data_IF_805960625989
#
_entry.id   IF_805960625989
#
_cell.length_a   1.000
_cell.length_b   1.000
_cell.length_c   1.000
_cell.angle_alpha   90.00
_cell.angle_beta   90.00
_cell.angle_gamma   90.00
#
_symmetry.space_group_name_H-M   'P 1'
#
loop_
_entity.id
_entity.type
_entity.pdbx_description
1 polymer ?
#
# COMPACT_ATOMS: atom_id res chain seq x y z
N UNK A 1 1.64 20.76 -16.83
CA UNK A 1 1.43 19.47 -17.58
C UNK A 1 2.26 18.74 -17.86
N UNK A 2 2.15 17.62 -17.90
CA UNK A 2 3.27 16.49 -18.37
C UNK A 2 3.91 16.76 -19.17
N UNK A 3 5.35 16.63 -19.43
CA UNK A 3 6.31 16.57 -20.36
C UNK A 3 5.43 15.03 -21.36
N UNK A 4 6.37 15.25 -22.95
CA UNK A 4 6.37 13.75 -23.46
C UNK A 4 7.22 12.64 -22.87
N UNK A 5 8.46 13.02 -22.18
CA UNK A 5 9.29 12.44 -21.36
C UNK A 5 8.79 11.68 -20.45
N UNK A 6 8.24 12.91 -19.31
CA UNK A 6 7.28 12.23 -18.03
C UNK A 6 6.32 11.26 -18.34
N UNK A 7 5.48 11.36 -19.46
CA UNK A 7 4.51 10.38 -19.62
C UNK A 7 5.13 8.98 -20.33
N UNK A 8 6.32 9.05 -21.10
CA UNK A 8 7.13 7.73 -21.85
C UNK A 8 7.57 6.99 -20.68
N UNK A 9 8.11 7.88 -19.64
CA UNK A 9 9.00 7.34 -18.53
C UNK A 9 8.04 6.74 -17.76
N UNK A 10 6.54 7.00 -17.19
CA UNK A 10 5.50 6.60 -16.72
C UNK A 10 4.74 5.60 -17.80
N UNK A 11 4.92 5.34 -18.82
CA UNK A 11 4.12 4.66 -20.10
C UNK A 11 4.01 3.32 -19.16
N UNK A 12 2.63 2.66 -18.74
CA UNK A 12 2.51 1.46 -18.15
C UNK A 12 2.22 0.18 -19.03
N UNK A 13 1.51 0.58 -20.59
CA UNK A 13 1.10 -0.09 -21.36
C UNK A 13 1.51 -1.04 -22.00
N UNK A 14 3.23 -1.40 -21.61
CA UNK A 14 3.56 -2.62 -21.93
C UNK A 14 3.42 -3.47 -21.12
N UNK A 15 3.19 -3.61 -19.57
CA UNK A 15 2.42 -3.98 -18.56
C UNK A 15 1.22 -5.28 -18.66
N UNK A 16 0.76 -6.52 -17.96
CA UNK A 16 0.21 -7.11 -18.30
C UNK A 16 -1.13 -6.37 -17.36
N UNK A 17 -0.99 -5.73 -16.42
CA UNK A 17 -1.80 -4.73 -15.94
C UNK A 17 -0.74 -3.41 -15.35
N UNK A 18 -1.59 -2.51 -15.57
CA UNK A 18 -0.95 -1.06 -14.85
C UNK A 18 -0.45 -0.94 -13.50
N UNK A 19 -0.92 -2.30 -12.87
CA UNK A 19 -0.58 -2.40 -11.35
C UNK A 19 0.73 -2.94 -10.92
N UNK A 20 1.26 -3.84 -11.73
CA UNK A 20 2.18 -4.25 -12.11
C UNK A 20 3.56 -4.48 -11.87
N UNK A 21 4.51 -4.75 -11.10
CA UNK A 21 5.70 -4.47 -11.12
C UNK A 21 6.34 -4.37 -12.27
N UNK A 22 7.30 -3.26 -12.63
CA UNK A 22 8.35 -3.33 -13.52
C UNK A 22 9.53 -4.58 -12.86
N UNK A 23 10.37 -4.59 -13.56
CA UNK A 23 11.98 -4.99 -12.98
C UNK A 23 12.49 -4.21 -12.26
N UNK A 24 12.41 -2.95 -12.49
CA UNK A 24 13.51 -1.87 -11.90
C UNK A 24 13.14 -1.89 -9.95
N UNK A 25 11.22 -1.57 -10.31
CA UNK A 25 10.46 -1.30 -9.13
C UNK A 25 10.71 -2.98 -8.63
N UNK A 26 10.77 -4.20 -8.97
CA UNK A 26 11.12 -5.39 -8.00
C UNK A 26 12.54 -5.41 -7.90
N UNK A 27 13.30 -5.27 -8.50
CA UNK A 27 14.68 -5.05 -7.93
C UNK A 27 14.90 -4.37 -6.74
N UNK A 28 14.40 -3.12 -6.66
CA UNK A 28 14.08 -2.23 -5.58
C UNK A 28 13.21 -2.92 -4.23
N UNK A 29 12.30 -3.82 -4.32
CA UNK A 29 11.63 -4.07 -3.43
C UNK A 29 11.80 -5.51 -2.83
N UNK A 30 12.29 -6.81 -3.85
CA UNK A 30 12.72 -8.05 -3.64
C UNK A 30 13.73 -8.12 -2.13
N UNK A 31 14.73 -7.35 -1.91
CA UNK A 31 15.62 -7.17 -0.74
C UNK A 31 14.67 -7.05 0.79
N UNK A 32 13.46 -6.46 0.43
CA UNK A 32 12.56 -6.54 1.67
C UNK A 32 11.96 -7.37 2.19
N UNK A 33 11.38 -8.29 1.01
CA UNK A 33 10.80 -9.45 1.11
C UNK A 33 11.02 -10.42 2.19
N UNK A 34 10.43 -11.35 3.27
CA UNK A 34 10.80 -12.06 4.14
C UNK A 34 11.62 -12.91 3.10
N UNK A 35 12.78 -14.10 3.77
CA UNK A 35 12.74 -15.06 2.82
C UNK A 35 11.43 -16.16 3.77
N UNK A 36 11.62 -17.54 2.53
CA UNK A 36 10.93 -18.60 3.28
C UNK A 36 11.08 -18.97 4.42
N UNK A 37 10.06 -19.50 5.46
CA UNK A 37 10.27 -19.89 6.72
C UNK A 37 11.10 -21.45 6.64
N UNK A 38 11.76 -21.09 7.70
CA UNK A 38 12.74 -22.32 8.12
C UNK A 38 12.00 -23.58 8.52
N UNK A 39 11.39 -25.00 7.90
CA UNK A 39 10.71 -25.48 8.23
C UNK A 39 9.03 -25.78 7.33
N UNK A 40 8.75 -26.55 7.97
CA UNK A 40 7.09 -26.55 7.17
C UNK A 40 7.05 -26.85 5.25
N UNK A 41 5.93 -27.09 5.26
CA UNK A 41 5.68 -26.82 3.11
C UNK A 41 7.11 -25.62 2.50
N UNK A 42 7.55 -25.94 2.40
CA UNK A 42 8.07 -24.86 1.31
C UNK A 42 7.38 -23.80 0.29
N UNK A 43 7.55 -22.71 0.18
CA UNK A 43 7.66 -21.60 -0.37
C UNK A 43 7.44 -21.86 -1.96
N UNK A 44 6.23 -22.39 -2.66
CA UNK A 44 6.33 -22.42 -4.05
C UNK A 44 5.30 -21.34 -5.10
N UNK A 45 4.92 -20.39 -4.50
CA UNK A 45 4.66 -19.48 -4.97
C UNK A 45 5.11 -18.22 -5.31
N UNK A 46 5.09 -17.48 -6.60
CA UNK A 46 6.10 -16.68 -7.09
C UNK A 46 5.56 -15.06 -6.34
N UNK A 47 6.37 -14.79 -5.68
CA UNK A 47 6.05 -13.81 -4.41
C UNK A 47 6.22 -12.15 -5.52
N UNK A 48 6.64 -12.02 -6.86
CA UNK A 48 6.15 -10.93 -7.59
C UNK A 48 5.03 -11.12 -7.63
N UNK A 49 4.71 -11.91 -8.61
CA UNK A 49 3.02 -11.92 -8.37
C UNK A 49 1.94 -12.05 -7.38
N UNK A 50 2.27 -12.30 -6.20
CA UNK A 50 1.51 -12.11 -5.26
C UNK A 50 1.67 -10.80 -5.10
N UNK A 51 2.73 -9.75 -4.86
CA UNK A 51 3.04 -8.15 -5.15
C UNK A 51 2.09 -7.75 -6.17
N UNK A 52 2.26 -8.52 -7.19
CA UNK A 52 0.93 -7.63 -8.74
C UNK A 52 -0.08 -7.87 -8.01
N UNK A 53 -0.39 -9.11 -7.18
CA UNK A 53 -1.93 -9.24 -7.06
C UNK A 53 -2.61 -7.90 -6.36
N UNK A 54 -1.77 -8.01 -4.78
CA UNK A 54 -1.63 -7.02 -4.32
C UNK A 54 -2.02 -5.61 -4.62
N UNK A 55 -0.53 -5.15 -5.30
CA UNK A 55 -1.28 -3.89 -6.66
C UNK A 55 -2.05 -3.61 -7.18
N UNK A 56 -2.26 -4.57 -8.05
CA UNK A 56 -3.97 -4.85 -8.56
C UNK A 56 -5.11 -4.78 -7.80
N UNK A 57 -5.31 -5.38 -6.41
CA UNK A 57 -6.73 -5.08 -5.22
C UNK A 57 -6.58 -3.51 -4.96
N UNK A 58 -5.38 -2.90 -4.58
CA UNK A 58 -4.69 -1.76 -4.07
C UNK A 58 -5.51 -0.90 -5.46
N UNK A 59 -5.46 -0.78 -6.82
CA UNK A 59 -5.22 0.20 -7.74
C UNK A 59 -6.78 -0.06 -7.59
N UNK A 60 -6.91 -0.85 -8.39
CA UNK A 60 -8.26 -1.49 -8.47
C UNK A 60 -9.75 -0.70 -7.93
N UNK A 61 -9.40 -1.26 -6.73
CA UNK A 61 -10.30 -1.30 -5.05
C UNK A 61 -11.57 -2.28 -5.46
N UNK A 62 -11.45 -3.57 -6.54
CA UNK A 62 -11.75 -4.66 -6.20
C UNK A 62 -12.45 -5.49 -5.49
N UNK A 63 -13.39 -6.41 -5.76
CA UNK A 63 -13.76 -7.58 -4.77
C UNK A 63 -12.76 -8.21 -4.56
N UNK A 64 -12.24 -8.78 -3.91
CA UNK A 64 -11.50 -10.52 -3.51
C UNK A 64 -11.92 -11.14 -4.70
N UNK A 65 -13.25 -11.57 -4.75
CA UNK A 65 -13.52 -12.50 -5.91
C UNK A 65 -13.27 -12.42 -7.17
N UNK A 66 -13.13 -10.70 -7.62
CA UNK A 66 -13.25 -9.88 -9.03
C UNK A 66 -11.02 -10.10 -9.01
N UNK A 67 -10.71 -10.59 -8.66
CA UNK A 67 -9.06 -10.87 -8.61
C UNK A 67 -9.09 -11.84 -10.19
N UNK A 68 -8.23 -11.52 -10.70
CA UNK A 68 -7.94 -11.93 -12.57
C UNK A 68 -7.23 -13.28 -12.21
N UNK A 69 -7.76 -14.38 -12.82
CA UNK A 69 -7.02 -15.85 -12.44
C UNK A 69 -6.17 -16.09 -13.12
N UNK A 70 -5.43 -14.88 -13.85
CA UNK A 70 -4.08 -15.38 -13.90
C UNK A 70 -2.74 -14.69 -13.26
N UNK A 71 -3.31 -14.01 -11.68
CA UNK A 71 -3.08 -14.00 -10.71
C UNK A 71 -2.79 -15.15 -9.55
N UNK A 72 -2.05 -14.85 -8.50
CA UNK A 72 -2.34 -15.84 -7.78
C UNK A 72 -3.92 -16.15 -6.84
N UNK A 73 -4.32 -17.21 -6.57
CA UNK A 73 -5.42 -17.20 -5.98
C UNK A 73 -6.14 -16.25 -5.08
N UNK A 74 -6.91 -15.53 -4.86
CA UNK A 74 -7.21 -15.03 -3.58
C UNK A 74 -6.98 -15.08 -2.23
N UNK A 75 -6.73 -16.23 -1.79
CA UNK A 75 -6.45 -17.02 -0.26
C UNK A 75 -5.07 -16.59 -0.44
N UNK A 76 -4.70 -16.53 -1.23
CA UNK A 76 -2.84 -16.97 -1.37
C UNK A 76 -2.35 -15.31 -0.70
N UNK A 77 -3.16 -14.57 -1.92
CA UNK A 77 -2.76 -13.27 -2.13
C UNK A 77 -3.21 -12.57 -0.46
N UNK A 78 -4.56 -12.43 -0.22
CA UNK A 78 -4.89 -12.36 1.47
C UNK A 78 -4.48 -12.80 2.24
N UNK A 79 -3.49 -13.74 2.55
CA UNK A 79 -2.86 -14.21 3.42
C UNK A 79 -1.61 -13.97 3.28
N UNK A 80 -1.11 -13.74 2.02
CA UNK A 80 0.75 -12.97 2.02
C UNK A 80 0.27 -11.71 2.70
N UNK A 81 -0.77 -10.64 2.02
CA UNK A 81 -1.60 -8.89 2.29
C UNK A 81 -1.24 -9.15 4.15
N UNK A 82 -1.95 -10.17 4.48
CA UNK A 82 -2.37 -10.30 6.24
C UNK A 82 -0.90 -10.37 6.80
N UNK A 83 -0.38 -11.42 6.53
CA UNK A 83 0.64 -11.07 7.20
C UNK A 83 2.41 -10.16 7.20
N UNK A 84 2.28 -9.92 5.66
CA UNK A 84 3.07 -8.47 5.54
C UNK A 84 2.41 -7.29 6.25
N UNK A 85 1.12 -6.96 6.34
CA UNK A 85 1.16 -5.85 6.95
C UNK A 85 0.86 -6.51 9.03
N UNK A 86 0.81 -7.25 9.24
CA UNK A 86 0.86 -7.69 10.31
C UNK A 86 2.73 -7.42 11.00
N UNK A 87 3.54 -8.05 10.10
CA UNK A 87 5.17 -8.12 10.14
C UNK A 87 5.61 -6.92 9.83
N UNK A 88 4.95 -5.95 9.39
CA UNK A 88 5.41 -4.51 8.80
C UNK A 88 6.40 -4.70 7.61
N UNK A 89 6.14 -5.48 6.89
CA UNK A 89 6.97 -5.65 5.15
C UNK A 89 6.37 -4.86 4.63
N UNK A 90 5.13 -4.84 4.46
CA UNK A 90 4.09 -4.12 3.34
C UNK A 90 4.90 -2.01 3.68
N UNK A 91 5.23 -1.82 4.91
CA UNK A 91 5.39 -0.75 5.33
C UNK A 91 6.85 -0.31 4.44
N UNK A 92 7.50 -0.98 4.56
CA UNK A 92 8.98 -1.08 4.29
C UNK A 92 8.92 -0.89 2.84
N UNK A 93 8.45 -1.98 2.13
CA UNK A 93 8.36 -1.78 0.93
C UNK A 93 7.49 -0.43 0.11
N UNK A 94 6.49 0.23 1.41
CA UNK A 94 5.97 1.27 0.87
C UNK A 94 6.95 2.23 0.93
N UNK A 95 7.78 2.16 2.04
CA UNK A 95 8.50 3.38 2.15
C UNK A 95 9.94 3.54 0.94
N UNK A 96 10.31 2.63 0.73
CA UNK A 96 11.21 2.24 -0.40
C UNK A 96 10.87 2.70 -1.88
N UNK A 97 9.68 2.09 -2.34
CA UNK A 97 9.19 2.68 -3.11
C UNK A 97 8.50 4.14 -3.27
N UNK A 98 8.45 4.83 -2.34
CA UNK A 98 7.92 6.70 -1.75
C UNK A 98 9.35 7.34 -2.30
N UNK A 99 10.42 6.90 -1.30
CA UNK A 99 11.74 7.67 -1.43
C UNK A 99 12.51 7.48 -3.38
N UNK A 100 12.09 6.34 -3.76
CA UNK A 100 12.08 6.03 -5.30
C UNK A 100 11.90 7.36 -6.14
N UNK A 101 10.31 7.34 -5.80
CA UNK A 101 9.93 8.41 -6.53
C UNK A 101 9.81 9.84 -6.38
N UNK A 102 10.36 9.85 -5.61
CA UNK A 102 10.39 11.34 -4.68
C UNK A 102 12.04 12.15 -5.22
N UNK A 103 12.87 11.20 -5.44
CA UNK A 103 14.11 10.89 -6.23
C UNK A 103 14.02 10.92 -7.62
N UNK A 104 13.09 10.39 -8.00
CA UNK A 104 13.51 10.54 -9.72
C UNK A 104 12.57 11.50 -9.79
N UNK A 105 11.91 12.40 -8.98
CA UNK A 105 11.22 13.54 -8.86
C UNK A 105 12.29 14.95 -8.62
N UNK A 106 13.61 14.98 -8.23
CA UNK A 106 14.30 15.77 -7.73
C UNK A 106 13.98 16.25 -6.69
N UNK A 107 13.33 15.43 -6.01
CA UNK A 107 13.09 15.80 -4.30
C UNK A 107 13.66 14.69 -3.25
N UNK A 108 14.13 15.36 -2.33
CA UNK A 108 14.76 15.01 -1.05
C UNK A 108 13.59 13.81 -0.54
N UNK A 109 14.45 12.61 -0.80
CA UNK A 109 13.98 11.57 0.45
C UNK A 109 13.02 11.91 1.53
N UNK A 110 13.19 12.69 2.86
CA UNK A 110 12.21 13.14 3.29
C UNK A 110 11.86 14.04 3.06
N UNK A 111 10.01 14.31 2.78
CA UNK A 111 9.32 15.10 3.11
C UNK A 111 9.55 16.38 3.87
N UNK A 112 9.70 17.78 3.87
CA UNK A 112 10.06 18.91 4.46
C UNK A 112 8.57 19.73 4.49
N UNK A 113 7.34 18.83 4.30
CA UNK A 113 6.08 20.07 4.91
C UNK A 113 5.41 18.54 4.56
N UNK A 114 3.98 18.90 5.24
CA UNK A 114 3.09 18.08 5.18
C UNK A 114 1.63 18.90 5.52
N UNK A 115 0.92 18.09 4.98
CA UNK A 115 -0.23 19.12 5.02
C UNK A 115 -1.45 18.03 5.71
N UNK A 116 -2.03 18.72 6.64
CA UNK A 116 -2.91 17.92 7.86
C UNK A 116 -3.88 18.40 7.66
N UNK A 117 -4.87 17.40 6.32
CA UNK A 117 -6.39 17.93 6.85
C UNK A 117 -6.85 17.64 8.38
N UNK A 118 -7.60 18.60 9.09
CA UNK A 118 -8.18 18.70 10.21
C UNK A 118 -9.75 17.90 10.15
N UNK A 119 -10.50 18.09 8.89
CA UNK A 119 -11.90 17.83 9.24
C UNK A 119 -12.10 16.75 10.10
N UNK A 120 -13.71 16.72 10.65
CA UNK A 120 -13.89 16.09 11.24
C UNK A 120 -14.43 15.23 10.85
N UNK A 121 -14.72 13.68 10.71
CA UNK A 121 -15.43 12.63 10.25
C UNK A 121 -16.31 12.40 11.15
N UNK A 122 -17.82 12.26 11.20
CA UNK A 122 -18.76 11.82 11.86
C UNK A 122 -18.44 10.22 11.72
N UNK A 123 -18.14 9.38 12.91
CA UNK A 123 -18.17 7.87 13.01
C UNK A 123 -19.50 7.26 13.16
N UNK A 124 -19.40 6.07 12.18
CA UNK A 124 -20.85 5.44 12.57
C UNK A 124 -20.99 4.72 13.68
N UNK A 125 -22.14 5.01 13.84
CA UNK A 125 -22.16 4.36 15.29
C UNK A 125 -22.36 2.52 15.55
N UNK A 126 -22.22 2.54 14.39
CA UNK A 126 -22.55 0.98 14.26
C UNK A 126 -21.27 0.43 13.36
N UNK A 127 -20.46 0.27 13.58
CA UNK A 127 -19.09 0.15 12.98
C UNK A 127 -18.39 -0.88 13.80
N UNK A 128 -17.80 -2.12 13.09
CA UNK A 128 -17.43 -3.50 13.90
C UNK A 128 -16.21 -3.31 14.49
N UNK A 129 -16.39 -4.08 15.52
CA UNK A 129 -15.15 -3.71 16.34
C UNK A 129 -13.69 -4.33 15.38
N UNK A 130 -12.91 -3.46 15.05
CA UNK A 130 -11.45 -4.22 14.92
C UNK A 130 -11.00 -3.20 13.86
N UNK A 131 -10.17 -2.42 13.82
CA UNK A 131 -8.61 -1.44 13.18
C UNK A 131 -8.72 -0.17 13.48
N UNK A 132 -9.65 0.25 14.13
CA UNK A 132 -9.35 1.57 14.75
C UNK A 132 -9.02 1.53 16.53
N UNK A 133 -7.22 1.08 16.81
CA UNK A 133 -6.98 1.29 18.03
C UNK A 133 -6.55 3.15 17.82
N UNK A 134 -7.63 3.65 17.89
CA UNK A 134 -7.79 5.58 18.01
C UNK A 134 -6.38 5.41 19.23
N UNK A 135 -5.57 6.08 18.60
CA UNK A 135 -4.31 7.18 19.25
C UNK A 135 -5.46 7.99 19.87
N UNK A 136 -5.57 7.94 21.08
CA UNK A 136 -6.14 8.76 22.09
C UNK A 136 -5.47 9.13 22.73
N UNK A 137 -5.28 10.84 21.94
CA UNK A 137 -4.80 11.60 22.75
C UNK A 137 -5.33 12.06 23.62
N UNK A 138 -4.93 11.89 24.90
CA UNK A 138 -5.90 12.56 25.70
C UNK A 138 -5.73 14.36 25.64
N UNK A 139 -6.82 14.63 24.87
CA UNK A 139 -7.64 16.21 25.15
C UNK A 139 -8.80 16.01 25.91
N UNK A 140 -8.09 17.28 26.94
CA UNK A 140 -9.42 17.62 28.03
C UNK A 140 -10.90 17.60 27.64
N UNK A 141 -11.39 17.30 28.55
CA UNK A 141 -13.27 17.36 28.38
C UNK A 141 -13.25 19.41 27.59
N UNK A 142 -14.00 18.89 26.52
CA UNK A 142 -15.11 19.60 26.28
C UNK A 142 -16.24 19.16 25.63
N UNK A 143 -17.18 19.67 25.57
CA UNK A 143 -18.60 18.92 25.52
C UNK A 143 -18.78 18.45 23.99
N UNK A 144 -18.24 18.16 23.34
CA UNK A 144 -18.50 17.97 22.16
C UNK A 144 -16.93 16.09 21.78
N UNK A 145 -17.98 15.64 21.48
CA UNK A 145 -17.47 13.90 20.97
C UNK A 145 -17.26 14.08 19.42
N UNK A 146 -16.68 15.05 19.00
CA UNK A 146 -15.69 15.47 18.06
C UNK A 146 -14.11 14.16 17.79
N UNK A 147 -14.37 13.15 17.48
CA UNK A 147 -13.52 11.91 16.85
C UNK A 147 -12.20 12.55 15.83
N UNK A 148 -11.55 13.44 16.14
CA UNK A 148 -10.50 13.90 14.72
C UNK A 148 -9.66 12.56 14.24
N UNK A 149 -9.89 12.28 13.27
CA UNK A 149 -9.83 10.90 12.31
C UNK A 149 -8.46 11.88 11.45
N UNK A 150 -7.49 11.26 11.62
CA UNK A 150 -6.28 11.47 10.57
C UNK A 150 -6.44 10.46 9.51
N UNK A 151 -6.99 10.75 8.57
CA UNK A 151 -6.97 10.26 6.89
C UNK A 151 -5.81 10.78 6.44
N UNK A 152 -4.72 9.47 6.51
CA UNK A 152 -3.87 9.94 5.46
C UNK A 152 -4.05 9.24 4.35
N UNK A 153 -4.51 10.17 3.51
CA UNK A 153 -4.75 9.89 2.00
C UNK A 153 -3.71 9.43 1.19
N UNK A 154 -3.59 8.30 1.04
CA UNK A 154 -2.71 8.02 -0.17
C UNK A 154 -3.20 8.60 -1.31
N UNK A 155 -2.35 8.94 -2.05
CA UNK A 155 -2.60 9.33 -3.79
C UNK A 155 -1.35 8.79 -4.08
N UNK A 156 -1.94 7.37 -5.21
CA UNK A 156 -1.05 7.08 -5.79
C UNK A 156 -1.39 7.88 -6.77
N UNK A 157 -0.16 8.34 -7.63
CA UNK A 157 -0.34 8.70 -8.83
C UNK A 157 0.72 7.80 -10.00
#
# INVERSE_FOLDING_TARGET
MWTAEQRQAHDRGGLRYPSDLTDAEWALVEPFIPPAKRGGRKRTVDVREVLNGIFYILATGCQWRALPKDLPPKSTVYDYLSLWTWDGTLGRLHHALFIQVREQDGREASPTAAILDSQSVKSAEKGGRTLIQAVTTRARKSRARSGTFLSTHWAFF
#
